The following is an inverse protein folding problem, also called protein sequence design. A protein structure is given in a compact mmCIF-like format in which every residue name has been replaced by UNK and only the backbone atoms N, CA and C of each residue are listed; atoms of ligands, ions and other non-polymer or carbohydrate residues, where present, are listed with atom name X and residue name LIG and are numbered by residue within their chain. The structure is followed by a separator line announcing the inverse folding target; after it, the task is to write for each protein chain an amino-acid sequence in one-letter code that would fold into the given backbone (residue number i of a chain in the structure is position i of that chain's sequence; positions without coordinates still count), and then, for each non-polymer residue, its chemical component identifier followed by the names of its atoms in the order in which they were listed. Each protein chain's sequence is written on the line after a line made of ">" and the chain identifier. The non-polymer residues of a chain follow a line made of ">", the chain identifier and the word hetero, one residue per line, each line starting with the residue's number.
data_IF_486801242626
#
_entry.id   IF_486801242626
#
_cell.length_a   1.000
_cell.length_b   1.000
_cell.length_c   1.000
_cell.angle_alpha   90.00
_cell.angle_beta   90.00
_cell.angle_gamma   90.00
#
_symmetry.space_group_name_H-M   'P 1'
#
loop_
_entity.id
_entity.type
_entity.pdbx_description
1 polymer ?
#
# COMPACT_ATOMS: atom_id res chain seq x y z
N UNK A 1 -19.78 -5.84 0.17
CA UNK A 1 -19.48 -5.92 1.26
C UNK A 1 -20.01 -5.26 2.06
N UNK A 2 -20.72 -5.89 3.46
CA UNK A 2 -21.93 -5.50 4.28
C UNK A 2 -21.17 -5.35 5.74
N UNK A 3 -20.20 -6.34 6.19
CA UNK A 3 -19.16 -6.21 7.28
C UNK A 3 -17.47 -6.48 6.82
N UNK A 4 -16.98 -4.96 7.13
CA UNK A 4 -15.45 -5.02 7.08
C UNK A 4 -14.43 -5.18 7.99
N UNK A 5 -13.25 -5.93 8.02
CA UNK A 5 -12.22 -5.84 9.04
C UNK A 5 -11.70 -5.48 8.37
N UNK A 6 -10.36 -4.52 8.98
CA UNK A 6 -9.39 -3.47 8.48
C UNK A 6 -8.06 -4.49 9.38
N UNK A 7 -7.29 -5.14 9.12
CA UNK A 7 -6.31 -5.78 10.31
C UNK A 7 -5.11 -4.39 9.77
N UNK A 8 -3.83 -3.80 10.76
CA UNK A 8 -2.98 -2.98 10.51
C UNK A 8 -3.77 -1.81 10.15
N UNK A 9 -5.00 -1.26 10.69
CA UNK A 9 -5.30 0.09 10.80
C UNK A 9 -4.88 1.01 11.07
N UNK A 10 -4.14 1.29 12.20
CA UNK A 10 -3.34 2.07 12.53
C UNK A 10 -2.03 2.62 11.56
N UNK A 11 -1.96 1.69 10.64
CA UNK A 11 -0.98 1.98 9.16
C UNK A 11 -1.25 3.53 8.55
N UNK A 12 0.28 3.81 7.42
CA UNK A 12 -0.29 4.57 6.64
C UNK A 12 -1.87 4.51 5.96
N UNK A 13 -1.45 3.44 4.96
CA UNK A 13 -2.83 3.03 4.36
C UNK A 13 -4.09 2.70 5.08
N UNK A 14 -4.02 1.97 6.38
CA UNK A 14 -4.84 1.57 7.21
C UNK A 14 -5.85 2.53 7.95
N UNK A 15 -5.36 3.73 8.29
CA UNK A 15 -5.83 4.74 8.93
C UNK A 15 -6.85 5.14 7.31
N UNK A 16 -6.20 5.58 6.69
CA UNK A 16 -7.16 6.81 5.88
C UNK A 16 -7.97 5.33 4.94
N UNK A 17 -7.85 4.41 4.72
CA UNK A 17 -8.67 3.23 4.27
C UNK A 17 -10.23 3.03 5.05
N UNK A 18 -9.87 2.75 6.68
CA UNK A 18 -10.77 3.35 7.64
C UNK A 18 -11.62 4.06 7.51
N UNK A 19 -10.96 5.63 7.48
CA UNK A 19 -12.32 6.59 7.08
C UNK A 19 -12.42 5.99 5.74
N UNK A 20 -12.15 6.27 4.94
CA UNK A 20 -12.94 5.96 3.68
C UNK A 20 -13.62 4.64 3.47
N UNK A 21 -13.85 3.84 4.09
CA UNK A 21 -14.33 2.73 3.68
C UNK A 21 -15.86 3.17 5.01
N UNK A 22 -15.24 3.54 5.98
CA UNK A 22 -16.33 4.42 6.93
C UNK A 22 -17.45 5.10 6.31
N UNK A 23 -17.12 6.09 5.52
CA UNK A 23 -18.05 7.29 4.68
C UNK A 23 -18.53 6.28 3.77
N UNK A 24 -18.22 5.19 3.22
CA UNK A 24 -18.92 4.90 1.99
C UNK A 24 -20.07 3.56 2.85
N UNK A 25 -19.71 2.84 3.60
CA UNK A 25 -20.73 1.86 4.06
C UNK A 25 -21.14 2.19 5.53
N UNK A 26 -20.76 3.34 5.91
CA UNK A 26 -21.16 3.83 7.43
C UNK A 26 -20.51 2.71 8.79
N UNK A 27 -20.15 3.63 9.42
CA UNK A 27 -19.20 3.49 10.74
C UNK A 27 -19.26 2.46 11.08
N UNK A 28 -20.42 1.68 11.68
CA UNK A 28 -20.78 1.01 12.40
C UNK A 28 -20.63 -0.56 11.70
N UNK A 29 -20.57 -0.46 10.39
CA UNK A 29 -19.98 -1.84 9.50
C UNK A 29 -18.88 -1.85 9.05
N UNK A 30 -17.73 -1.11 9.39
CA UNK A 30 -16.27 -1.20 9.53
C UNK A 30 -15.62 -0.81 10.94
N UNK A 31 -15.07 -2.59 10.77
CA UNK A 31 -13.93 -2.31 12.05
C UNK A 31 -12.46 -2.24 11.91
N UNK A 32 -11.88 -0.99 12.44
CA UNK A 32 -10.90 -1.26 12.75
C UNK A 32 -9.94 -1.53 13.84
N UNK A 33 -9.04 -2.88 13.59
CA UNK A 33 -7.95 -3.65 14.27
C UNK A 33 -6.42 -3.47 13.98
N UNK A 34 -5.49 -3.28 14.89
CA UNK A 34 -4.55 -2.97 15.12
C UNK A 34 -3.90 -3.81 16.33
N UNK A 35 -2.39 -4.08 16.18
CA UNK A 35 -1.40 -3.75 17.20
C UNK A 35 -1.71 -3.14 18.68
N UNK A 36 -1.74 -1.94 18.59
CA UNK A 36 -1.80 -0.82 19.49
C UNK A 36 -2.84 -0.17 19.30
N UNK A 37 -3.62 0.46 20.96
CA UNK A 37 -4.85 1.05 20.80
C UNK A 37 -4.92 2.14 19.47
N UNK A 38 -5.44 3.22 19.27
CA UNK A 38 -5.48 4.13 18.21
C UNK A 38 -7.09 4.71 18.70
N UNK A 39 -6.91 5.64 19.84
CA UNK A 39 -8.21 6.54 19.97
C UNK A 39 -8.71 7.45 18.87
N UNK A 40 -8.03 7.79 17.64
CA UNK A 40 -8.90 8.19 16.79
C UNK A 40 -9.69 7.67 16.03
N UNK A 41 -9.37 6.44 15.52
CA UNK A 41 -9.90 5.41 15.29
C UNK A 41 -11.05 4.96 15.93
N UNK A 42 -10.92 4.34 17.43
CA UNK A 42 -12.06 4.04 18.00
C UNK A 42 -13.03 5.12 18.21
N UNK A 43 -12.62 6.46 18.49
CA UNK A 43 -13.98 7.76 17.91
C UNK A 43 -14.43 7.78 17.40
N UNK A 44 -14.50 7.56 16.20
CA UNK A 44 -14.80 7.41 14.77
C UNK A 44 -15.51 6.19 14.20
N UNK A 45 -15.77 4.67 14.90
CA UNK A 45 -16.23 3.59 15.12
C UNK A 45 -15.47 2.33 15.76
N UNK A 46 -16.21 1.35 15.49
CA UNK A 46 -15.72 0.47 15.98
C UNK A 46 -13.94 0.12 15.64
N UNK A 47 -13.18 -0.47 17.41
CA UNK A 47 -11.88 -0.60 16.80
C UNK A 47 -11.72 -2.09 17.98
N UNK A 48 -10.78 -2.73 17.82
CA UNK A 48 -10.00 -3.54 18.17
C UNK A 48 -8.89 -3.66 18.61
N UNK A 49 -8.26 -4.08 20.00
CA UNK A 49 -6.65 -4.19 19.60
C UNK A 49 -6.64 -5.70 19.12
N UNK A 50 -5.95 -5.99 18.18
CA UNK A 50 -5.82 -7.25 17.59
C UNK A 50 -4.13 -7.64 17.31
N UNK A 51 -3.61 -8.38 17.72
CA UNK A 51 -2.58 -9.01 17.04
C UNK A 51 -2.16 -10.47 16.41
N UNK A 52 -2.15 -9.60 14.78
CA UNK A 52 -2.43 -10.69 13.73
C UNK A 52 -2.46 -11.68 13.54
N UNK A 53 -0.94 -12.12 14.07
CA UNK A 53 -0.52 -13.39 14.85
C UNK A 53 -1.15 -14.38 15.90
N UNK A 54 -2.18 -13.61 16.63
CA UNK A 54 -2.87 -14.48 17.63
C UNK A 54 -4.61 -14.89 16.67
N UNK A 55 -4.46 -16.01 15.59
CA UNK A 55 -5.63 -16.61 14.92
C UNK A 55 -6.73 -16.74 15.66
N UNK A 56 -6.22 -17.70 16.83
CA UNK A 56 -7.76 -17.38 17.64
C UNK A 56 -8.82 -16.19 17.99
N UNK A 57 -8.13 -14.97 17.96
CA UNK A 57 -8.66 -13.80 18.52
C UNK A 57 -9.08 -13.51 17.33
N UNK A 58 -8.56 -13.22 16.26
CA UNK A 58 -8.51 -12.94 14.72
C UNK A 58 -10.34 -13.51 14.62
N UNK A 59 -9.64 -15.16 14.31
CA UNK A 59 -10.87 -15.73 14.43
C UNK A 59 -12.26 -15.61 15.26
N UNK A 60 -11.88 -15.12 16.16
CA UNK A 60 -13.47 -14.73 17.09
C UNK A 60 -13.83 -13.47 16.37
N UNK A 61 -13.14 -12.66 16.35
CA UNK A 61 -13.80 -11.06 15.74
C UNK A 61 -14.16 -11.42 14.73
N UNK A 62 -14.08 -12.05 13.61
CA UNK A 62 -14.67 -12.26 12.27
C UNK A 62 -15.86 -13.06 12.37
N UNK A 63 -15.80 -14.14 13.17
CA UNK A 63 -16.89 -14.82 13.63
C UNK A 63 -18.30 -14.02 14.47
N UNK A 64 -17.50 -13.50 15.71
CA UNK A 64 -18.66 -12.78 16.46
C UNK A 64 -19.51 -11.70 15.31
N UNK A 65 -18.67 -10.67 14.65
CA UNK A 65 -18.85 -9.83 14.36
C UNK A 65 -19.99 -10.33 12.49
N UNK A 66 -19.89 -11.42 12.09
CA UNK A 66 -20.18 -11.06 10.75
C UNK A 66 -19.48 -10.85 9.75
N UNK A 67 -18.00 -10.78 9.83
CA UNK A 67 -17.52 -10.30 8.89
C UNK A 67 -17.64 -10.89 7.27
N UNK A 68 -17.88 -10.33 6.32
CA UNK A 68 -17.71 -11.00 4.88
C UNK A 68 -16.62 -9.97 4.21
N UNK A 69 -15.87 -9.04 4.63
CA UNK A 69 -14.35 -8.77 3.91
C UNK A 69 -13.56 -8.47 4.76
N UNK A 70 -12.03 -9.08 4.53
CA UNK A 70 -10.96 -8.48 5.32
C UNK A 70 -9.82 -7.79 4.67
N UNK A 71 -9.53 -6.56 4.94
CA UNK A 71 -8.21 -6.20 4.37
C UNK A 71 -7.27 -6.44 5.32
N UNK A 72 -6.52 -7.24 5.00
CA UNK A 72 -4.89 -7.20 5.40
C UNK A 72 -4.02 -6.48 5.31
N UNK A 73 -3.22 -5.79 5.53
CA UNK A 73 -2.46 -4.42 5.47
C UNK A 73 -1.52 -4.87 6.20
N UNK A 74 -1.62 -5.68 7.40
CA UNK A 74 -0.10 -6.06 7.99
C UNK A 74 1.35 -6.21 7.70
N UNK A 75 2.29 -5.32 7.39
CA UNK A 75 3.89 -5.73 6.93
C UNK A 75 4.99 -4.65 7.78
N UNK A 76 6.07 -5.32 7.78
CA UNK A 76 7.23 -4.61 7.73
C UNK A 76 7.87 -4.55 6.77
N UNK A 77 7.87 -2.79 6.45
CA UNK A 77 7.92 -2.60 5.02
C UNK A 77 9.69 -2.70 4.62
N UNK A 78 10.07 -2.10 3.19
CA UNK A 78 11.08 -2.76 2.92
C UNK A 78 12.44 -2.52 3.69
N UNK A 79 12.60 -1.52 3.67
CA UNK A 79 14.11 -0.88 4.55
C UNK A 79 14.00 -1.08 5.87
N UNK A 80 12.67 -1.13 6.74
CA UNK A 80 12.99 -1.91 7.74
C UNK A 80 13.04 -3.25 8.03
N UNK A 81 12.47 -3.92 7.06
CA UNK A 81 12.76 -5.60 7.30
C UNK A 81 13.81 -5.75 6.65
N UNK A 82 14.84 -5.59 5.71
CA UNK A 82 16.18 -5.37 5.61
C UNK A 82 16.79 -5.44 7.28
N UNK A 83 16.60 -4.55 8.10
CA UNK A 83 17.02 -4.77 9.29
C UNK A 83 16.95 -6.37 10.06
N UNK A 84 15.86 -6.45 10.34
CA UNK A 84 15.79 -7.88 10.24
C UNK A 84 14.76 -8.74 9.69
N UNK A 85 15.29 -9.66 8.74
CA UNK A 85 14.92 -10.24 7.66
C UNK A 85 13.40 -11.67 8.23
N UNK A 86 13.80 -11.78 9.31
CA UNK A 86 13.65 -13.09 9.98
C UNK A 86 11.98 -12.66 10.58
N UNK A 87 12.19 -11.47 10.78
CA UNK A 87 10.74 -11.02 11.89
C UNK A 87 10.16 -10.61 10.54
N UNK A 88 10.43 -9.89 9.89
CA UNK A 88 9.77 -9.97 8.80
C UNK A 88 9.10 -10.50 8.22
N UNK A 89 9.25 -12.05 7.85
CA UNK A 89 8.86 -12.97 7.34
C UNK A 89 8.08 -13.47 7.81
N UNK A 90 7.88 -13.88 9.61
CA UNK A 90 7.13 -14.22 10.35
C UNK A 90 5.87 -13.28 10.75
N UNK A 91 6.01 -11.58 10.59
CA UNK A 91 4.73 -11.21 10.68
C UNK A 91 4.11 -11.09 9.47
N UNK A 92 4.84 -10.58 8.25
CA UNK A 92 4.21 -10.84 7.00
C UNK A 92 3.50 -11.91 6.24
N UNK A 93 4.00 -13.27 6.56
CA UNK A 93 3.89 -14.28 6.39
C UNK A 93 2.95 -14.93 7.16
N UNK A 94 3.30 -15.00 8.08
CA UNK A 94 2.07 -15.31 9.68
C UNK A 94 0.77 -14.44 9.58
N UNK A 95 0.35 -13.08 9.43
CA UNK A 95 -0.73 -12.42 9.53
C UNK A 95 -1.27 -12.68 7.86
N UNK A 96 -0.83 -13.31 7.24
CA UNK A 96 -1.38 -12.98 5.48
C UNK A 96 -1.99 -14.92 6.03
N UNK A 97 -1.17 -15.84 6.62
CA UNK A 97 -1.74 -17.09 6.38
C UNK A 97 -2.94 -17.18 7.20
N UNK A 98 -2.56 -16.73 8.55
CA UNK A 98 -4.17 -16.26 9.53
C UNK A 98 -5.31 -15.64 8.59
N UNK A 99 -5.08 -15.00 7.91
CA UNK A 99 -5.85 -14.21 6.91
C UNK A 99 -6.83 -15.10 5.76
N UNK A 100 -5.93 -15.81 5.37
CA UNK A 100 -6.34 -16.33 4.37
C UNK A 100 -7.16 -18.04 5.05
N UNK A 101 -6.47 -18.40 6.14
CA UNK A 101 -7.19 -19.56 6.70
C UNK A 101 -8.50 -19.35 7.52
N UNK A 102 -8.64 -17.61 7.97
CA UNK A 102 -9.93 -17.45 8.40
C UNK A 102 -11.23 -17.23 7.30
N UNK A 103 -10.22 -16.26 6.47
CA UNK A 103 -11.00 -16.29 4.85
C UNK A 103 -11.92 -17.36 4.47
N UNK A 104 -10.99 -18.37 4.18
CA UNK A 104 -11.74 -20.01 4.54
C UNK A 104 -12.10 -20.58 5.04
N UNK A 105 -12.04 -20.30 6.52
CA UNK A 105 -13.18 -20.80 7.60
C UNK A 105 -14.65 -20.04 7.38
N UNK A 106 -14.34 -19.21 7.34
CA UNK A 106 -15.56 -17.87 6.97
C UNK A 106 -16.14 -17.47 6.04
N UNK A 107 -15.86 -18.01 4.82
CA UNK A 107 -16.56 -17.31 3.73
C UNK A 107 -16.13 -15.82 3.05
N UNK A 108 -15.01 -15.59 4.08
CA UNK A 108 -14.74 -14.19 4.10
C UNK A 108 -14.46 -13.62 2.16
N UNK A 109 -14.22 -12.46 1.85
CA UNK A 109 -13.13 -12.25 0.64
C UNK A 109 -12.62 -11.51 1.45
N UNK A 110 -11.53 -11.68 0.79
CA UNK A 110 -9.34 -10.85 1.36
C UNK A 110 -9.29 -10.18 0.30
N UNK A 111 -8.84 -8.77 0.78
CA UNK A 111 -7.64 -8.05 0.42
C UNK A 111 -6.44 -7.99 0.90
N UNK A 112 -5.29 -8.44 0.07
CA UNK A 112 -3.91 -8.16 0.69
C UNK A 112 -3.03 -7.28 -0.30
N UNK A 113 -2.36 -6.42 -0.07
CA UNK A 113 -1.87 -5.50 -0.97
C UNK A 113 -0.09 -6.56 -1.41
N UNK A 114 -0.13 -6.32 -2.67
CA UNK A 114 1.03 -6.61 -2.80
C UNK A 114 1.88 -5.16 -3.36
N UNK A 115 3.20 -5.15 -3.90
CA UNK A 115 3.86 -3.74 -4.24
C UNK A 115 4.57 -4.05 -5.51
N UNK A 116 5.42 -3.04 -5.36
CA UNK A 116 6.31 -2.73 -6.66
C UNK A 116 7.84 -3.44 -6.48
N UNK A 117 7.63 -3.38 -5.26
CA UNK A 117 9.18 -4.38 -4.35
C UNK A 117 8.75 -6.22 -4.34
N UNK A 118 7.96 -6.49 -5.13
CA UNK A 118 7.66 -8.06 -5.45
C UNK A 118 8.69 -7.85 -6.73
N UNK A 119 8.99 -7.05 -7.56
CA UNK A 119 9.71 -7.04 -8.60
C UNK A 119 10.99 -7.14 -8.30
N UNK A 120 11.96 -7.87 -9.18
CA UNK A 120 13.89 -7.98 -9.19
C UNK A 120 14.18 -8.98 -10.11
N UNK A 121 15.35 -9.12 -10.31
CA UNK A 121 16.09 -9.87 -11.19
C UNK A 121 15.91 -9.32 -12.56
N UNK A 122 16.22 -9.59 -13.61
CA UNK A 122 15.98 -9.57 -15.11
C UNK A 122 14.32 -8.84 -15.99
N UNK A 123 14.27 -7.90 -16.03
CA UNK A 123 13.09 -7.55 -16.34
C UNK A 123 12.93 -6.35 -16.90
N UNK A 124 11.79 -6.06 -18.16
CA UNK A 124 11.70 -4.95 -18.48
C UNK A 124 11.25 -3.70 -17.37
N UNK A 125 11.98 -2.57 -17.09
CA UNK A 125 11.88 -1.60 -16.29
C UNK A 125 10.63 -0.76 -16.51
N UNK A 126 10.83 0.04 -17.90
CA UNK A 126 10.15 0.80 -18.37
C UNK A 126 8.52 0.09 -18.57
N UNK A 127 7.34 0.67 -18.74
CA UNK A 127 5.90 0.12 -18.61
C UNK A 127 6.20 -1.67 -18.59
N UNK A 128 6.56 -1.90 -17.25
CA UNK A 128 6.65 -3.48 -16.60
C UNK A 128 5.31 -4.37 -16.46
N UNK A 129 5.29 -5.02 -17.29
CA UNK A 129 4.11 -6.11 -18.19
C UNK A 129 3.69 -6.69 -16.49
N UNK A 130 2.13 -6.86 -17.05
CA UNK A 130 1.78 -7.85 -15.56
C UNK A 130 2.42 -8.92 -15.74
N UNK A 131 2.61 -9.92 -16.44
CA UNK A 131 3.27 -11.18 -16.14
C UNK A 131 4.89 -11.53 -16.53
N UNK A 132 5.43 -11.08 -15.71
CA UNK A 132 6.98 -10.97 -16.03
C UNK A 132 7.55 -12.43 -14.46
N UNK A 133 8.89 -12.91 -14.76
CA UNK A 133 9.75 -13.80 -13.78
C UNK A 133 10.28 -12.72 -12.44
N UNK A 134 9.18 -13.11 -11.77
CA UNK A 134 9.93 -11.64 -10.12
C UNK A 134 10.58 -12.43 -9.16
N UNK A 135 11.78 -12.30 -9.12
CA UNK A 135 13.02 -12.57 -8.72
C UNK A 135 13.84 -11.18 -7.41
N UNK A 136 12.60 -10.73 -6.30
CA UNK A 136 13.31 -9.66 -5.65
C UNK A 136 14.55 -10.19 -4.35
N UNK A 137 15.24 -9.49 -4.29
CA UNK A 137 16.95 -8.95 -3.73
C UNK A 137 16.14 -9.07 -2.08
N UNK A 138 15.23 -8.47 -1.89
CA UNK A 138 14.64 -8.34 -0.58
C UNK A 138 13.80 -9.07 0.31
N UNK A 139 13.81 -9.23 1.17
CA UNK A 139 13.08 -10.24 1.98
C UNK A 139 11.46 -9.73 2.27
N UNK A 140 11.33 -8.10 2.12
CA UNK A 140 9.85 -7.48 1.88
C UNK A 140 9.48 -8.33 0.39
N UNK A 141 10.23 -8.05 -0.76
CA UNK A 141 9.78 -8.54 -1.61
C UNK A 141 9.49 -10.08 -1.96
N UNK A 142 10.10 -10.63 -1.07
CA UNK A 142 10.00 -12.06 -1.04
C UNK A 142 9.09 -13.11 -0.31
N UNK A 143 8.30 -11.68 0.55
CA UNK A 143 7.15 -12.41 1.19
C UNK A 143 6.05 -11.47 0.47
N UNK A 144 6.21 -10.57 -0.67
CA UNK A 144 4.76 -10.18 -1.52
C UNK A 144 5.42 -11.16 -2.26
N UNK A 145 6.19 -11.74 -3.56
CA UNK A 145 5.60 -12.69 -4.05
C UNK A 145 5.22 -14.01 -3.74
N UNK A 146 5.86 -14.63 -2.62
CA UNK A 146 5.18 -15.39 -1.79
C UNK A 146 3.49 -15.33 -1.34
N UNK A 147 3.25 -13.61 -0.92
CA UNK A 147 1.75 -13.57 -0.68
C UNK A 147 0.84 -13.47 -1.98
N UNK A 148 1.87 -13.20 -2.91
CA UNK A 148 0.84 -13.52 -4.61
C UNK A 148 0.21 -14.74 -4.74
N UNK A 149 1.65 -15.70 -4.92
CA UNK A 149 1.15 -17.14 -5.03
C UNK A 149 0.67 -17.93 -4.28
N UNK A 150 0.66 -17.47 -2.89
CA UNK A 150 -0.48 -18.21 -1.62
C UNK A 150 -1.94 -17.73 -2.01
N UNK A 151 -1.91 -16.51 -2.03
CA UNK A 151 -3.46 -15.87 -2.23
C UNK A 151 -4.18 -16.79 -3.57
N UNK A 152 -3.18 -16.88 -4.52
CA UNK A 152 -4.03 -17.68 -5.85
C UNK A 152 -3.82 -19.10 -5.75
N UNK A 153 -2.94 -19.59 -4.55
CA UNK A 153 -3.89 -20.88 -4.39
C UNK A 153 -4.69 -20.93 -3.46
N UNK A 154 -4.76 -20.28 -2.66
CA UNK A 154 -6.02 -20.30 -1.77
C UNK A 154 -7.69 -19.91 -2.86
N UNK A 155 -7.44 -19.08 -3.57
CA UNK A 155 -8.45 -19.42 -4.49
C UNK A 155 -8.76 -20.16 -5.51
N UNK A 156 -7.84 -20.66 -6.17
CA UNK A 156 -7.71 -21.95 -7.23
C UNK A 156 -8.00 -23.27 -6.23
N UNK A 157 -7.91 -23.43 -4.98
CA UNK A 157 -7.70 -24.91 -3.86
C UNK A 157 -9.11 -24.80 -3.31
N UNK A 158 -9.50 -23.44 -3.00
CA UNK A 158 -10.15 -23.25 -1.74
C UNK A 158 -11.47 -22.88 -2.26
N UNK A 159 -11.28 -21.86 -3.21
CA UNK A 159 -12.35 -20.16 -3.72
C UNK A 159 -12.56 -19.39 -2.96
N UNK A 160 -11.38 -19.09 -2.19
CA UNK A 160 -11.53 -18.11 -1.17
C UNK A 160 -11.45 -17.02 -2.36
N UNK A 161 -12.18 -15.79 -2.20
CA UNK A 161 -11.71 -14.72 -3.30
C UNK A 161 -10.78 -13.69 -2.57
N UNK A 162 -9.55 -13.83 -3.18
CA UNK A 162 -8.52 -13.43 -2.75
C UNK A 162 -8.50 -12.65 -4.06
N UNK A 163 -7.90 -11.15 -3.73
CA UNK A 163 -7.55 -10.27 -4.55
C UNK A 163 -6.15 -9.03 -3.94
N UNK A 164 -5.75 -8.66 -4.83
CA UNK A 164 -5.15 -7.89 -4.53
C UNK A 164 -4.18 -6.67 -5.68
N UNK A 165 -3.30 -5.43 -5.43
CA UNK A 165 -2.84 -4.59 -6.19
C UNK A 165 -1.09 -4.88 -5.94
N UNK A 166 -0.08 -4.52 -7.24
CA UNK A 166 0.88 -4.01 -6.60
C UNK A 166 0.80 -2.62 -6.77
N UNK A 167 1.17 -1.94 -5.44
CA UNK A 167 1.38 -0.87 -4.92
C UNK A 167 2.65 -0.30 -5.66
N UNK A 168 2.49 1.06 -6.62
CA UNK A 168 3.43 2.05 -6.82
C UNK A 168 4.16 2.23 -5.04
N UNK A 169 5.34 3.25 -5.04
CA UNK A 169 5.42 4.25 -3.79
C UNK A 169 4.13 4.93 -3.53
N UNK A 170 3.20 4.69 -2.01
CA UNK A 170 2.18 5.33 -1.74
C UNK A 170 2.51 7.11 -1.18
N UNK A 171 1.94 7.90 -1.50
CA UNK A 171 2.47 9.27 -0.94
C UNK A 171 0.81 9.83 -0.86
N UNK A 172 0.81 10.08 1.07
CA UNK A 172 -0.25 10.70 1.65
C UNK A 172 0.37 12.02 2.24
N UNK A 173 -0.73 12.67 2.50
CA UNK A 173 -0.70 14.55 3.51
C UNK A 173 -1.33 13.96 4.48
N UNK A 174 -1.66 13.02 4.95
CA UNK A 174 -2.47 12.50 6.31
C UNK A 174 -1.77 11.57 7.21
N UNK A 175 -1.02 10.27 7.08
CA UNK A 175 -0.52 9.87 8.05
C UNK A 175 1.11 9.67 7.37
N UNK A 176 2.24 10.23 7.92
CA UNK A 176 3.78 10.34 7.56
C UNK A 176 3.82 8.54 7.38
N UNK A 177 5.00 8.10 6.54
CA UNK A 177 5.13 7.17 6.13
C UNK A 177 6.30 6.30 7.26
N UNK A 178 6.36 5.29 7.11
CA UNK A 178 6.97 3.92 8.53
C UNK A 178 8.09 3.12 7.89
N UNK A 179 9.00 4.30 7.08
CA UNK A 179 10.27 3.12 7.01
C UNK A 179 10.24 2.37 5.45
N UNK A 180 9.84 3.23 4.35
CA UNK A 180 9.70 2.84 3.16
C UNK A 180 10.78 3.27 2.44
N UNK A 181 11.50 2.69 1.22
CA UNK A 181 12.14 3.48 0.37
C UNK A 181 11.73 4.77 -0.30
N UNK A 182 10.33 4.91 -0.43
CA UNK A 182 10.01 5.78 -1.19
C UNK A 182 9.37 7.20 -0.50
N UNK A 183 9.44 6.96 1.13
CA UNK A 183 8.97 7.91 1.98
C UNK A 183 9.15 9.52 1.50
N UNK A 184 10.73 9.32 1.14
CA UNK A 184 11.18 10.66 0.41
C UNK A 184 10.57 11.08 -0.12
N UNK A 185 9.28 10.64 -1.03
CA UNK A 185 8.45 11.54 -2.07
C UNK A 185 7.27 12.02 -0.67
N UNK A 186 7.14 11.82 0.02
CA UNK A 186 6.24 12.92 1.10
C UNK A 186 7.22 13.60 1.92
N UNK A 187 8.26 12.91 2.29
CA UNK A 187 8.93 14.38 3.45
C UNK A 187 9.29 15.11 2.22
N UNK A 188 9.67 15.21 1.49
CA UNK A 188 10.11 16.29 0.54
C UNK A 188 9.18 17.48 0.20
N UNK A 189 7.84 17.70 0.81
CA UNK A 189 6.63 18.35 1.12
C UNK A 189 6.78 18.99 1.95
N UNK A 190 6.74 18.16 3.06
CA UNK A 190 6.70 18.67 4.60
C UNK A 190 8.15 19.66 5.01
N UNK A 191 9.14 19.48 4.16
CA UNK A 191 10.78 20.81 4.31
C UNK A 191 10.47 21.57 3.22
N UNK A 192 9.67 21.53 2.32
CA UNK A 192 9.00 23.00 1.18
C UNK A 192 8.02 23.82 2.30
N UNK A 193 6.87 23.11 2.60
CA UNK A 193 6.22 23.97 3.60
C UNK A 193 6.72 24.17 4.61
N UNK A 194 7.89 23.46 5.53
CA UNK A 194 8.56 24.48 6.09
C UNK A 194 9.60 25.02 6.02
N UNK A 195 10.04 25.65 4.86
CA UNK A 195 11.30 26.22 4.65
C UNK A 195 12.60 25.60 4.77
N UNK A 196 12.63 24.45 5.00
CA UNK A 196 14.00 23.66 5.21
C UNK A 196 14.06 23.21 4.23
N UNK A 197 15.34 23.14 3.91
CA UNK A 197 16.49 22.47 2.94
C UNK A 197 16.42 20.98 3.16
N UNK A 198 15.32 20.20 1.54
CA UNK A 198 15.75 18.89 1.76
C UNK A 198 16.90 17.91 1.60
N UNK A 199 17.02 16.83 2.01
CA UNK A 199 18.47 16.29 1.47
C UNK A 199 17.51 14.74 1.14
N UNK A 200 17.46 14.95 0.03
CA UNK A 200 16.99 13.36 -0.69
C UNK A 200 18.16 12.33 -0.40
N UNK A 201 17.66 10.89 -0.21
CA UNK A 201 18.56 9.59 0.15
C UNK A 201 18.58 9.03 -1.34
N UNK A 202 17.63 9.22 -1.94
CA UNK A 202 18.26 8.59 -3.51
C UNK A 202 18.45 9.39 -4.69
N UNK A 203 18.75 9.18 -5.96
CA UNK A 203 19.01 9.95 -7.01
C UNK A 203 18.48 9.19 -8.26
N UNK A 204 18.48 9.81 -9.27
CA UNK A 204 18.36 9.57 -10.84
C UNK A 204 17.56 7.96 -10.81
N UNK A 205 16.81 7.64 -10.55
CA UNK A 205 15.77 6.69 -10.21
C UNK A 205 14.38 6.95 -10.44
N UNK A 206 13.65 6.87 -11.94
CA UNK A 206 12.60 6.76 -11.87
C UNK A 206 11.56 5.42 -11.41
N UNK A 207 10.68 5.96 -10.21
CA UNK A 207 9.92 5.05 -9.72
C UNK A 207 8.07 5.63 -9.82
N UNK A 208 7.56 4.65 -10.31
CA UNK A 208 6.03 4.88 -10.25
C UNK A 208 5.54 4.99 -8.79
N UNK A 209 4.68 5.61 -8.59
CA UNK A 209 4.36 6.50 -7.26
C UNK A 209 2.59 6.88 -7.58
N UNK A 210 1.90 6.33 -6.74
CA UNK A 210 0.45 7.00 -6.48
C UNK A 210 -0.14 7.85 -5.22
N UNK A 211 -0.67 8.73 -5.88
CA UNK A 211 -1.50 9.70 -4.59
C UNK A 211 -2.38 8.49 -3.75
N UNK A 212 -2.59 8.74 -2.25
CA UNK A 212 -3.66 7.88 -1.31
C UNK A 212 -4.91 7.80 -1.77
N UNK A 213 -5.50 8.60 -2.45
CA UNK A 213 -6.84 9.18 -2.44
C UNK A 213 -7.20 7.78 -4.00
N UNK A 214 -6.02 7.69 -4.80
CA UNK A 214 -6.12 6.75 -5.48
C UNK A 214 -5.97 5.33 -5.28
N UNK A 215 -4.89 5.38 -4.15
CA UNK A 215 -5.05 4.04 -3.72
C UNK A 215 -6.30 3.39 -2.90
N UNK A 216 -7.02 4.06 -1.95
CA UNK A 216 -7.80 3.83 -1.45
C UNK A 216 -9.22 3.27 -2.89
N UNK A 217 -9.64 4.52 -3.40
CA UNK A 217 -10.23 4.49 -4.42
C UNK A 217 -10.06 2.23 -5.08
N UNK A 218 -8.44 2.59 -5.09
CA UNK A 218 -8.27 1.14 -6.14
C UNK A 218 -8.96 -0.01 -5.42
N UNK A 219 -8.49 -0.21 -4.24
CA UNK A 219 -8.69 -0.94 -3.01
C UNK A 219 -9.88 -1.35 -3.02
N UNK A 220 -11.21 -0.25 -3.40
CA UNK A 220 -12.29 -0.92 -2.97
C UNK A 220 -13.00 -0.81 -3.87
N UNK A 221 -12.63 -0.55 -4.97
CA UNK A 221 -13.38 -0.99 -6.79
C UNK A 221 -12.81 -2.50 -7.32
N UNK A 222 -11.32 -2.67 -6.97
CA UNK A 222 -11.28 -4.20 -7.25
C UNK A 222 -12.13 -4.77 -5.99
N UNK A 223 -12.48 -4.91 -4.78
CA UNK A 223 -13.13 -5.81 -3.64
C UNK A 223 -14.57 -5.36 -4.31
N UNK A 224 -15.12 -4.46 -5.33
CA UNK A 224 -16.40 -4.15 -5.38
C UNK A 224 -16.25 -4.96 -6.96
N UNK A 225 -15.38 -5.23 -7.43
CA UNK A 225 -15.31 -5.73 -9.20
C UNK A 225 -15.91 -7.18 -9.29
N UNK A 226 -16.82 -7.31 -10.61
CA UNK A 226 -17.61 -8.45 -10.87
C UNK A 226 -15.96 -10.10 -10.67
N UNK A 227 -15.97 -10.78 -9.68
CA UNK A 227 -15.17 -11.67 -9.06
C UNK A 227 -15.30 -12.85 -10.84
N UNK A 228 -15.79 -12.91 -11.70
CA UNK A 228 -15.87 -13.80 -12.77
C UNK A 228 -14.75 -13.12 -14.11
N UNK A 229 -14.73 -11.43 -13.86
CA UNK A 229 -13.88 -10.96 -15.17
C UNK A 229 -12.66 -10.83 -14.39
N UNK A 230 -12.17 -10.98 -13.22
CA UNK A 230 -10.45 -11.48 -12.83
C UNK A 230 -9.98 -12.47 -12.88
N UNK A 231 -8.86 -12.11 -13.61
CA UNK A 231 -7.91 -13.30 -13.82
C UNK A 231 -6.91 -13.14 -13.29
N UNK A 232 -6.03 -11.59 -13.47
CA UNK A 232 -4.79 -11.33 -12.48
C UNK A 232 -5.23 -11.06 -11.42
N UNK A 233 -6.19 -11.74 -10.59
CA UNK A 233 -7.10 -10.80 -9.14
C UNK A 233 -6.04 -11.33 -8.03
N UNK A 234 -4.41 -11.69 -8.37
CA UNK A 234 -3.93 -11.69 -6.76
C UNK A 234 -2.64 -11.53 -7.79
N UNK A 235 -2.59 -10.05 -8.54
CA UNK A 235 -1.92 -8.90 -8.29
C UNK A 235 -2.37 -8.43 -9.30
N UNK A 236 -2.61 -6.53 -9.61
CA UNK A 236 -2.77 -6.16 -10.17
C UNK A 236 -1.88 -5.35 -9.96
N UNK A 237 -0.83 -5.05 -11.66
CA UNK A 237 -0.17 -3.94 -11.42
C UNK A 237 -1.19 -2.75 -11.59
N UNK A 238 -0.76 -1.76 -10.84
CA UNK A 238 -1.80 -0.59 -10.82
C UNK A 238 -1.13 1.08 -11.24
N UNK A 239 -1.07 1.52 -12.28
CA UNK A 239 -0.07 2.73 -11.94
C UNK A 239 -1.00 3.87 -11.99
N UNK A 240 0.11 5.40 -11.22
CA UNK A 240 -0.65 6.89 -11.74
C UNK A 240 0.50 7.58 -12.18
N UNK A 241 1.51 7.61 -11.85
CA UNK A 241 2.65 8.90 -12.16
C UNK A 241 4.09 7.96 -11.65
N UNK A 242 5.35 8.59 -13.20
CA UNK A 242 6.43 7.68 -12.65
C UNK A 242 7.50 9.21 -12.60
N UNK A 243 8.21 9.52 -11.78
CA UNK A 243 9.14 10.56 -11.74
C UNK A 243 10.18 9.86 -10.77
N UNK A 244 11.40 10.90 -10.89
CA UNK A 244 12.51 10.82 -10.75
C UNK A 244 12.23 11.64 -8.97
N UNK A 245 13.27 11.92 -8.13
CA UNK A 245 13.37 13.25 -7.35
C UNK A 245 13.88 14.32 -7.34
N UNK A 246 14.12 14.69 -8.61
CA UNK A 246 14.35 16.24 -9.54
C UNK A 246 13.45 16.47 -10.27
N UNK A 247 12.06 15.69 -10.26
CA UNK A 247 11.17 15.74 -11.19
C UNK A 247 9.84 16.70 -10.14
N UNK A 248 9.69 15.52 -8.94
CA UNK A 248 8.88 16.29 -7.76
C UNK A 248 9.22 17.27 -7.35
N UNK A 249 10.88 17.45 -7.08
CA UNK A 249 11.46 18.68 -6.75
C UNK A 249 11.16 19.93 -7.71
N UNK A 250 11.29 19.88 -9.07
CA UNK A 250 10.94 20.86 -9.99
C UNK A 250 9.31 21.57 -10.04
N UNK A 251 8.77 20.40 -9.67
CA UNK A 251 7.09 20.51 -9.59
C UNK A 251 7.05 21.57 -8.37
N UNK A 252 7.33 21.09 -6.87
CA UNK A 252 7.17 21.53 -5.95
C UNK A 252 7.61 23.27 -6.07
N UNK A 253 8.75 22.81 -6.54
CA UNK A 253 9.43 24.82 -7.47
C UNK A 253 8.49 25.69 -8.01
N UNK A 254 7.82 24.93 -8.70
CA UNK A 254 6.80 25.84 -9.53
C UNK A 254 5.79 26.90 -8.47
N UNK A 255 5.21 26.26 -7.37
CA UNK A 255 5.09 26.56 -6.15
C UNK A 255 5.55 27.64 -5.14
N UNK A 256 6.89 27.16 -4.68
CA UNK A 256 7.87 27.60 -3.97
C UNK A 256 8.84 27.63 -4.44
N UNK A 257 9.30 28.74 -5.06
CA UNK A 257 10.55 28.77 -6.33
C UNK A 257 12.05 28.75 -5.29
N UNK A 258 12.10 29.29 -4.50
CA UNK A 258 13.02 29.68 -3.42
C UNK A 258 13.30 28.07 -2.45
N UNK A 259 12.42 26.53 -2.38
CA UNK A 259 12.68 25.20 -2.31
C UNK A 259 14.09 24.91 -2.80
N UNK A 260 14.66 24.34 -2.00
CA UNK A 260 16.12 23.80 -2.12
C UNK A 260 16.50 22.34 -1.86
N UNK A 261 17.19 21.68 -2.23
CA UNK A 261 16.87 20.32 -2.44
C UNK A 261 18.62 19.63 -2.63
N UNK A 262 19.17 19.07 -2.17
CA UNK A 262 20.48 18.64 -2.02
C UNK A 262 20.54 16.95 -1.61
N UNK A 263 21.62 16.30 -2.23
CA UNK A 263 21.52 14.51 -2.41
C UNK A 263 22.52 14.11 -0.82
N UNK A 264 22.00 13.35 0.01
CA UNK A 264 22.69 12.46 0.53
C UNK A 264 22.06 10.63 0.23
N UNK A 265 22.90 10.27 -1.01
CA UNK A 265 22.67 9.00 -1.39
C UNK A 265 23.02 8.21 0.37
N UNK A 266 21.79 7.19 0.48
CA UNK A 266 21.71 5.93 0.94
C UNK A 266 21.71 4.78 0.22
N UNK A 267 23.08 4.23 0.40
CA UNK A 267 23.13 3.11 -0.15
C UNK A 267 22.11 2.30 -0.57
N UNK A 268 21.54 1.26 0.50
CA UNK A 268 20.70 0.55 0.79
C UNK A 268 18.66 0.97 -0.35
N UNK A 269 18.99 2.65 0.17
CA UNK A 269 17.50 2.73 0.02
C UNK A 269 17.83 2.92 -1.78
N UNK A 270 18.96 3.53 -2.47
CA UNK A 270 19.05 3.46 -3.31
C UNK A 270 19.59 2.21 -4.10
N UNK A 271 19.81 1.15 -3.77
CA UNK A 271 19.89 -0.23 -3.98
C UNK A 271 18.85 -0.82 -4.60
N UNK A 272 17.64 -0.32 -3.50
CA UNK A 272 15.93 -1.32 -3.55
C UNK A 272 15.54 0.01 -4.52
N UNK A 273 15.70 0.99 -4.64
CA UNK A 273 14.93 1.49 -5.49
C UNK A 273 15.75 1.47 -6.94
N UNK A 274 17.07 0.92 -7.27
CA UNK A 274 17.47 0.89 -8.24
C UNK A 274 17.02 -1.13 -8.59
N UNK A 275 16.38 -1.14 -7.92
CA UNK A 275 15.69 -3.16 -8.19
C UNK A 275 14.45 -2.93 -8.26
N UNK A 276 13.65 -2.00 -8.47
CA UNK A 276 12.17 -1.66 -9.04
C UNK A 276 11.92 -1.09 -10.37
N UNK A 277 10.82 -1.40 -10.93
CA UNK A 277 9.91 -1.01 -11.69
C UNK A 277 10.13 0.52 -11.88
N UNK A 278 10.59 1.28 -13.18
CA UNK A 278 10.55 2.73 -13.45
C UNK A 278 8.61 2.82 -13.50
N UNK A 279 8.20 2.00 -14.24
CA UNK A 279 6.71 1.75 -14.56
C UNK A 279 6.04 0.91 -14.49
N UNK A 280 4.89 0.79 -14.23
CA UNK A 280 4.09 -0.48 -14.07
C UNK A 280 2.98 -0.52 -15.82
N UNK A 281 2.76 -1.50 -16.61
CA UNK A 281 1.77 -1.51 -17.77
C UNK A 281 0.59 -2.12 -16.65
N UNK A 282 -0.82 -1.28 -16.63
CA UNK A 282 -1.49 -1.30 -15.77
C UNK A 282 -2.81 -1.69 -16.92
N UNK A 283 -2.62 -2.05 -18.13
CA UNK A 283 -3.73 -2.46 -19.22
C UNK A 283 -4.68 -3.87 -18.38
N UNK A 284 -4.11 -4.98 -17.73
CA UNK A 284 -4.85 -5.72 -16.99
C UNK A 284 -5.85 -5.03 -16.33
N UNK A 285 -5.42 -4.15 -15.22
CA UNK A 285 -6.51 -3.63 -14.37
C UNK A 285 -7.52 -2.80 -14.93
N UNK A 286 -6.91 -2.02 -15.74
CA UNK A 286 -7.76 -1.47 -16.74
C UNK A 286 -9.67 -2.42 -17.62
N UNK A 287 -8.64 -3.04 -18.09
CA UNK A 287 -10.03 -4.13 -19.04
C UNK A 287 -10.60 -4.90 -17.79
N UNK A 288 -9.71 -5.48 -16.84
CA UNK A 288 -10.54 -6.30 -16.15
C UNK A 288 -11.58 -5.71 -15.25
N UNK A 289 -11.31 -4.77 -14.42
CA UNK A 289 -12.25 -3.89 -13.53
C UNK A 289 -12.14 -2.70 -13.36
N UNK A 290 -11.91 -2.03 -14.98
CA UNK A 290 -11.77 -0.37 -15.19
C UNK A 290 -10.52 0.70 -14.58
N UNK A 291 -9.91 0.14 -13.93
CA UNK A 291 -9.19 0.93 -13.08
C UNK A 291 -8.74 2.48 -13.96
N UNK A 292 -8.17 3.20 -13.55
CA UNK A 292 -8.24 4.42 -14.10
C UNK A 292 -7.53 5.48 -12.94
N UNK A 293 -6.19 6.38 -13.10
CA UNK A 293 -5.83 6.81 -12.04
C UNK A 293 -6.94 8.38 -12.03
N UNK A 294 -6.84 8.81 -10.91
CA UNK A 294 -7.42 10.30 -10.85
C UNK A 294 -6.41 11.14 -10.40
N UNK A 295 -5.19 11.20 -10.28
CA UNK A 295 -4.21 12.27 -10.06
C UNK A 295 -3.09 12.00 -11.09
N UNK A 296 -2.59 13.65 -10.68
CA UNK A 296 -1.20 13.63 -11.42
C UNK A 296 0.07 14.31 -10.87
N UNK A 297 1.13 14.41 -11.07
CA UNK A 297 1.88 15.03 -10.38
C UNK A 297 1.38 16.71 -10.16
N UNK A 298 1.11 17.25 -10.89
CA UNK A 298 0.69 18.54 -10.48
C UNK A 298 -0.42 18.84 -9.57
N UNK A 299 -1.44 17.96 -9.94
CA UNK A 299 -2.86 18.15 -8.90
C UNK A 299 -2.27 17.40 -7.82
N UNK A 300 -1.36 16.60 -7.31
CA UNK A 300 -0.97 15.58 -6.26
C UNK A 300 0.06 17.18 -5.69
N UNK A 301 0.63 17.70 -6.05
CA UNK A 301 1.71 18.36 -5.72
C UNK A 301 0.35 19.74 -5.09
N UNK A 302 -0.38 20.16 -5.51
CA UNK A 302 -1.20 21.40 -5.07
C UNK A 302 -2.10 20.74 -4.08
N UNK A 303 -2.70 19.79 -4.04
CA UNK A 303 -3.38 18.84 -2.97
C UNK A 303 -2.53 18.87 -1.27
N UNK A 304 -1.62 17.98 -1.73
CA UNK A 304 -0.29 18.02 -0.90
C UNK A 304 0.34 19.31 -0.37
N UNK A 305 0.53 20.26 -0.82
CA UNK A 305 1.30 21.23 -0.31
C UNK A 305 -0.17 22.28 0.64
N UNK A 306 -1.04 22.48 -0.20
CA UNK A 306 -2.60 22.83 0.73
C UNK A 306 -3.29 22.20 2.01
N UNK A 307 -3.21 20.91 2.07
CA UNK A 307 -3.15 19.97 3.19
C UNK A 307 -2.32 20.27 4.73
N UNK A 308 -0.70 19.97 3.90
CA UNK A 308 -0.04 20.12 4.98
C UNK A 308 0.00 21.18 5.33
N UNK A 309 0.17 22.99 4.83
CA UNK A 309 0.07 24.09 5.50
C UNK A 309 -1.34 24.50 6.18
N UNK A 310 -2.35 23.69 6.83
CA UNK A 310 -3.48 23.98 7.23
C UNK A 310 -3.12 22.43 8.63
N UNK A 311 -1.61 22.13 8.40
CA UNK A 311 -2.08 21.61 9.78
C UNK A 311 -0.45 22.08 10.96
N UNK A 312 -0.38 23.56 9.83
CA UNK A 312 0.19 24.79 11.36
C UNK A 312 1.83 24.15 11.64
N UNK A 313 2.33 23.49 10.96
CA UNK A 313 3.61 22.70 11.23
C UNK A 313 4.70 23.61 11.28
#
# INVERSE_FOLDING_TARGET
>A
MKKILIVGAGGQIGSELTSYLRGIYGGSNVIAADLRENEMLASDGPFVQLDALNRDKFAYIVHKNGVDAIYNLVALLSATGEKNPQLAWNINMGALNNSLEIAREYGCSLFTPSSIGAFGGDFPRDNTPQDVVMQPDTMYGVCKVTGELLSNYYYTRYGVDTRSVRFPGIISNVTLPGGGTTDYAVEIYYAAVKGEKFVCPVRDVYMDMMYMPDALRAMVELMEADPNKLRHRNSFNIASMSFTPDIIYNEIRKRIPDFKMTYRIDPVKQGIAESWPNSLDDSCAREEWGWKPQWDLSSMTDDMLAAIRKKNL
#
